data_IF_605796403102
#
_entry.id   IF_605796403102
#
_cell.length_a   1.000
_cell.length_b   1.000
_cell.length_c   1.000
_cell.angle_alpha   90.00
_cell.angle_beta   90.00
_cell.angle_gamma   90.00
#
_symmetry.space_group_name_H-M   'P 1'
#
loop_
_entity.id
_entity.type
_entity.pdbx_description
1 polymer ?
#
# COMPACT_ATOMS: atom_id res chain seq x y z
N UNK A 1 19.96 17.91 7.25
CA UNK A 1 19.38 18.36 6.24
C UNK A 1 19.53 17.53 5.08
N UNK A 2 20.45 16.80 4.62
CA UNK A 2 20.01 15.95 3.31
C UNK A 2 19.39 14.84 3.65
N UNK A 3 19.95 13.90 4.90
CA UNK A 3 18.73 13.25 5.13
C UNK A 3 16.71 13.44 5.31
N UNK A 4 16.50 14.61 5.46
CA UNK A 4 15.30 15.21 5.61
C UNK A 4 14.77 15.18 3.74
N UNK A 5 15.72 15.59 3.24
CA UNK A 5 15.26 15.84 2.39
C UNK A 5 14.91 14.60 1.16
N UNK A 6 16.52 13.32 1.70
CA UNK A 6 15.99 12.37 1.00
C UNK A 6 14.83 11.27 1.48
N UNK A 7 14.50 11.80 2.43
CA UNK A 7 13.42 10.79 3.12
C UNK A 7 11.80 11.55 2.47
N UNK A 8 12.42 13.18 2.17
CA UNK A 8 11.17 13.68 1.08
C UNK A 8 11.11 12.53 -0.11
N UNK A 9 11.89 12.71 -1.04
CA UNK A 9 12.19 12.71 -2.23
C UNK A 9 10.96 10.96 -1.90
N UNK A 10 11.90 10.29 -1.34
CA UNK A 10 11.61 8.70 -1.10
C UNK A 10 9.91 8.89 -1.31
N UNK A 11 9.43 9.56 0.45
CA UNK A 11 7.93 9.54 0.57
C UNK A 11 7.34 10.00 -0.99
N UNK A 12 7.87 10.82 -1.36
CA UNK A 12 7.01 11.73 -2.83
C UNK A 12 7.01 10.49 -3.77
N UNK A 13 7.83 9.44 -3.83
CA UNK A 13 8.51 8.39 -5.13
C UNK A 13 6.76 7.14 -4.00
N UNK A 14 6.86 6.96 -2.81
CA UNK A 14 5.59 6.76 -2.65
C UNK A 14 4.59 6.63 -3.05
N UNK A 15 4.12 8.31 -3.04
CA UNK A 15 2.73 8.58 -3.40
C UNK A 15 2.45 8.41 -4.55
N UNK A 16 3.82 8.64 -5.74
CA UNK A 16 3.64 8.54 -7.18
C UNK A 16 3.64 7.12 -7.61
N UNK A 17 3.73 5.82 -6.49
CA UNK A 17 4.42 4.51 -7.18
C UNK A 17 2.68 4.14 -6.56
N UNK A 18 1.92 4.76 -5.75
CA UNK A 18 0.86 4.18 -5.37
C UNK A 18 -0.41 4.61 -6.07
N UNK A 19 -0.12 5.99 -6.47
CA UNK A 19 -1.03 5.98 -7.95
C UNK A 19 -1.10 5.30 -8.90
N UNK A 20 0.45 4.71 -9.16
CA UNK A 20 0.43 4.04 -10.33
C UNK A 20 -0.12 2.45 -10.42
N UNK A 21 0.18 2.22 -9.07
CA UNK A 21 -0.13 0.55 -8.47
C UNK A 21 -1.99 0.74 -8.24
N UNK A 22 -2.39 2.11 -7.95
CA UNK A 22 -3.93 1.98 -8.38
C UNK A 22 -4.24 1.89 -9.65
N UNK A 23 -3.63 2.41 -10.66
CA UNK A 23 -4.15 2.53 -12.07
C UNK A 23 -3.71 1.35 -12.64
N UNK A 24 -2.64 0.97 -12.78
CA UNK A 24 -2.21 -1.10 -12.71
C UNK A 24 -3.49 -1.75 -12.19
N UNK A 25 -4.06 -1.84 -11.14
CA UNK A 25 -5.00 -2.51 -10.62
C UNK A 25 -6.10 -2.86 -11.15
N UNK A 26 -6.68 -1.34 -11.96
CA UNK A 26 -7.97 -1.04 -12.21
C UNK A 26 -7.96 -1.25 -13.83
N UNK A 27 -6.79 -0.74 -14.49
CA UNK A 27 -6.58 -0.50 -16.28
C UNK A 27 -5.79 -1.79 -16.64
N UNK A 28 -5.69 -2.96 -16.18
CA UNK A 28 -4.69 -3.75 -16.72
C UNK A 28 -5.41 -5.13 -16.32
N UNK A 29 -5.52 -6.04 -17.50
CA UNK A 29 -6.12 -7.28 -17.73
C UNK A 29 -5.17 -7.89 -17.66
N UNK A 30 -4.82 -8.52 -16.19
CA UNK A 30 -3.68 -9.61 -16.47
C UNK A 30 -2.95 -9.92 -14.74
N UNK A 31 -2.81 -11.51 -14.79
CA UNK A 31 -2.74 -11.29 -12.96
C UNK A 31 -1.42 -11.14 -12.51
N UNK A 32 -0.85 -10.28 -13.30
CA UNK A 32 0.88 -9.47 -12.33
C UNK A 32 0.15 -8.77 -11.54
N UNK A 33 -0.39 -8.06 -12.04
CA UNK A 33 -1.49 -7.21 -10.81
C UNK A 33 -1.91 -7.44 -9.62
N UNK A 34 -1.88 -8.57 -9.31
CA UNK A 34 -2.35 -9.10 -7.55
C UNK A 34 -1.02 -9.76 -7.37
N UNK A 35 0.26 -9.69 -8.02
CA UNK A 35 1.73 -9.72 -7.05
C UNK A 35 2.01 -8.41 -6.43
N UNK A 36 2.02 -7.57 -7.66
CA UNK A 36 2.47 -5.55 -7.66
C UNK A 36 1.66 -4.85 -6.54
N UNK A 37 0.44 -5.76 -6.08
CA UNK A 37 0.04 -4.69 -4.94
C UNK A 37 0.44 -5.31 -3.51
N UNK A 38 0.16 -6.62 -3.35
CA UNK A 38 0.73 -7.25 -2.44
C UNK A 38 1.82 -7.04 -1.75
N UNK A 39 3.20 -6.90 -2.78
CA UNK A 39 4.71 -6.63 -2.53
C UNK A 39 4.34 -4.87 -2.50
N UNK A 40 3.89 -4.31 -2.98
CA UNK A 40 3.58 -2.86 -2.68
C UNK A 40 3.25 -2.47 -1.19
N UNK A 41 2.00 -2.89 -0.87
CA UNK A 41 1.51 -2.79 0.58
C UNK A 41 2.45 -2.94 1.34
N UNK A 42 2.98 -4.47 1.06
CA UNK A 42 4.08 -4.96 2.57
C UNK A 42 5.06 -3.85 2.66
N UNK A 43 5.70 -3.36 1.20
CA UNK A 43 6.51 -2.50 1.26
C UNK A 43 5.91 -1.22 2.35
N UNK A 44 5.13 -0.73 2.08
CA UNK A 44 4.54 0.46 2.48
C UNK A 44 4.42 0.44 4.26
N UNK A 45 3.99 -0.80 4.43
CA UNK A 45 3.92 -0.76 5.74
C UNK A 45 4.53 -1.37 6.32
N UNK A 46 5.97 -1.87 6.03
CA UNK A 46 7.25 -2.19 6.62
C UNK A 46 7.79 -0.89 6.95
N UNK A 47 7.71 -0.08 5.88
CA UNK A 47 8.41 1.29 6.33
C UNK A 47 7.55 2.28 7.49
N UNK A 48 6.02 1.95 7.52
CA UNK A 48 4.97 2.58 8.10
C UNK A 48 5.55 2.07 9.87
N UNK A 49 5.51 0.92 10.20
CA UNK A 49 6.22 -0.31 11.16
C UNK A 49 7.59 0.46 11.77
N UNK A 50 8.52 0.67 10.87
CA UNK A 50 9.98 1.06 11.13
C UNK A 50 10.02 2.39 11.48
N UNK A 51 9.15 3.88 10.97
CA UNK A 51 9.15 4.87 11.29
C UNK A 51 8.00 4.76 12.83
N UNK A 52 7.27 4.19 12.58
CA UNK A 52 6.42 4.01 14.06
C UNK A 52 7.55 3.31 15.36
N UNK A 53 8.41 2.45 14.92
CA UNK A 53 8.69 1.79 16.29
C UNK A 53 10.21 2.36 16.94
N UNK A 54 11.06 2.83 15.63
CA UNK A 54 12.33 2.57 15.44
C UNK A 54 12.95 4.26 15.78
N UNK A 55 12.09 4.72 15.30
CA UNK A 55 12.42 6.80 15.18
C UNK A 55 11.83 7.88 16.37
N UNK A 56 13.00 8.46 16.82
CA UNK A 56 13.10 9.52 18.30
C UNK A 56 11.58 10.38 17.17
N UNK A 57 11.05 10.76 18.35
CA UNK A 57 10.18 12.28 17.21
C UNK A 57 11.09 13.47 17.58
N UNK A 58 12.16 13.44 17.94
CA UNK A 58 12.86 14.53 18.09
C UNK A 58 13.62 14.67 17.10
N UNK A 59 13.62 14.14 16.22
CA UNK A 59 15.21 13.93 14.81
C UNK A 59 14.46 14.16 13.37
N UNK A 60 12.87 14.23 13.14
CA UNK A 60 12.28 14.34 11.97
C UNK A 60 10.85 15.38 12.14
N UNK A 61 10.95 16.35 11.72
CA UNK A 61 9.46 17.10 11.76
C UNK A 61 8.36 16.89 10.91
N UNK A 62 8.77 15.62 9.71
CA UNK A 62 8.18 15.26 9.08
C UNK A 62 7.50 13.64 9.31
N UNK A 63 7.84 13.30 10.35
CA UNK A 63 7.69 11.45 10.69
C UNK A 63 6.29 11.56 10.36
N UNK A 64 5.63 12.41 11.10
CA UNK A 64 4.21 12.36 11.35
C UNK A 64 3.44 12.36 9.86
N UNK A 65 4.07 13.20 8.84
CA UNK A 65 3.73 13.52 7.69
C UNK A 65 4.20 12.20 6.82
N UNK A 66 5.08 11.25 7.29
CA UNK A 66 5.43 10.48 7.04
C UNK A 66 5.12 8.66 6.96
N UNK A 67 4.49 8.90 8.64
CA UNK A 67 3.55 7.68 9.20
C UNK A 67 2.10 8.05 8.14
N UNK A 68 1.72 9.12 7.88
CA UNK A 68 0.55 9.20 7.52
C UNK A 68 0.12 8.90 5.75
N UNK A 69 1.43 9.27 5.31
CA UNK A 69 1.14 8.88 3.97
C UNK A 69 1.98 7.24 3.22
N UNK A 70 2.57 6.42 4.25
CA UNK A 70 2.57 5.24 4.10
C UNK A 70 1.49 4.17 4.11
N UNK A 71 0.89 4.63 5.52
CA UNK A 71 -0.34 4.13 6.11
C UNK A 71 -1.51 4.67 4.56
N UNK A 72 -1.99 5.68 4.48
CA UNK A 72 -3.06 5.92 3.87
C UNK A 72 -2.81 5.55 1.78
N UNK A 73 -1.37 5.29 1.91
CA UNK A 73 -1.30 4.97 0.54
C UNK A 73 -1.43 3.48 0.44
N UNK A 74 -0.96 2.42 1.28
CA UNK A 74 -1.46 1.43 1.50
C UNK A 74 -2.78 1.12 1.29
N UNK A 75 -3.56 1.84 2.35
CA UNK A 75 -5.11 2.05 2.91
C UNK A 75 -6.02 1.95 1.17
N UNK A 76 -5.55 3.57 0.62
CA UNK A 76 -6.56 3.31 -0.84
C UNK A 76 -6.08 2.28 -2.17
N UNK A 77 -4.20 1.91 -1.95
CA UNK A 77 -4.75 0.62 -2.68
C UNK A 77 -5.27 -0.84 -2.40
N UNK A 78 -5.67 -0.76 -1.44
CA UNK A 78 -6.46 -2.03 -0.70
C UNK A 78 -7.90 -1.83 -1.26
N UNK A 79 -8.29 -0.25 -0.98
CA UNK A 79 -9.84 -0.12 -1.68
C UNK A 79 -9.74 -0.23 -3.03
N UNK A 80 -8.64 0.28 -3.69
CA UNK A 80 -8.65 0.03 -5.10
C UNK A 80 -8.83 -1.93 -6.00
N UNK A 81 -8.03 -2.06 -5.04
CA UNK A 81 -7.57 -3.54 -5.12
C UNK A 81 -9.14 -4.78 -4.89
N UNK A 82 -10.08 -3.51 -4.31
CA UNK A 82 -11.45 -4.57 -3.88
C UNK A 82 -12.64 -3.82 -4.73
N UNK A 83 -12.07 -3.15 -5.45
CA UNK A 83 -12.79 -2.18 -6.22
C UNK A 83 -12.67 -3.27 -8.00
N UNK A 84 -11.03 -3.31 -8.18
CA UNK A 84 -10.26 -4.22 -9.20
C UNK A 84 -11.30 -5.52 -9.38
N UNK A 85 -11.17 -6.21 -8.28
CA UNK A 85 -12.08 -7.75 -7.91
C UNK A 85 -13.27 -8.44 -8.69
N UNK A 86 -13.02 -8.62 -9.88
CA UNK A 86 -14.05 -9.66 -10.34
C UNK A 86 -15.27 -9.71 -10.06
N UNK A 87 -16.39 -9.13 -10.44
CA UNK A 87 -17.66 -9.73 -9.27
C UNK A 87 -18.61 -9.81 -10.16
N UNK A 88 -18.43 -10.18 -11.33
CA UNK A 88 -19.39 -10.47 -12.43
C UNK A 88 -19.60 -12.04 -12.35
N UNK A 89 -18.70 -12.69 -12.12
CA UNK A 89 -19.49 -14.29 -11.85
C UNK A 89 -18.69 -14.97 -11.02
N UNK A 90 -19.03 -16.25 -9.81
CA UNK A 90 -18.88 -17.09 -9.16
C UNK A 90 -17.46 -18.06 -9.13
N UNK A 91 -17.59 -18.00 -11.01
CA UNK A 91 -16.28 -18.75 -11.63
C UNK A 91 -15.41 -17.81 -11.39
N UNK A 92 -15.09 -16.93 -12.42
CA UNK A 92 -14.14 -15.49 -11.62
C UNK A 92 -13.74 -15.16 -10.13
N UNK A 93 -14.84 -15.31 -9.52
CA UNK A 93 -14.59 -15.55 -8.08
C UNK A 93 -13.33 -16.37 -7.57
N UNK A 94 -13.92 -17.61 -7.87
CA UNK A 94 -13.61 -18.56 -7.36
C UNK A 94 -11.55 -18.84 -8.43
N UNK A 95 -11.36 -18.18 -9.20
CA UNK A 95 -10.31 -18.27 -9.68
C UNK A 95 -9.39 -16.85 -9.11
N UNK A 96 -10.32 -16.01 -8.22
CA UNK A 96 -9.88 -14.51 -7.89
C UNK A 96 -9.66 -14.94 -6.42
N UNK A 97 -9.26 -15.94 -5.98
CA UNK A 97 -9.51 -16.72 -4.34
C UNK A 97 -7.70 -16.56 -3.69
N UNK A 98 -6.97 -16.17 -4.46
CA UNK A 98 -5.65 -15.67 -3.40
C UNK A 98 -5.73 -14.50 -3.87
N UNK A 99 -5.93 -13.34 -5.07
CA UNK A 99 -6.07 -11.93 -4.96
C UNK A 99 -7.04 -11.65 -3.93
N UNK A 100 -8.40 -12.32 -3.08
CA UNK A 100 -9.53 -12.13 -2.47
C UNK A 100 -8.85 -11.97 -0.86
N UNK A 101 -7.48 -13.16 -0.73
CA UNK A 101 -6.86 -13.37 0.59
C UNK A 101 -5.98 -12.22 0.59
N UNK A 102 -5.34 -11.87 0.04
CA UNK A 102 -4.21 -10.86 0.24
C UNK A 102 -4.93 -9.97 0.58
N UNK A 103 -5.76 -9.14 -0.16
CA UNK A 103 -6.78 -7.58 -0.04
C UNK A 103 -7.23 -7.95 1.59
N UNK A 104 -7.84 -9.42 1.79
CA UNK A 104 -8.08 -9.46 3.51
C UNK A 104 -7.03 -9.25 4.31
N UNK A 105 -5.79 -9.76 4.13
CA UNK A 105 -4.70 -10.27 4.98
C UNK A 105 -4.17 -8.23 5.26
N UNK A 106 -4.22 -7.97 3.74
CA UNK A 106 -3.98 -6.51 4.06
C UNK A 106 -4.42 -5.19 4.62
N UNK A 107 -5.77 -5.52 4.30
CA UNK A 107 -7.03 -4.54 5.20
C UNK A 107 -6.66 -4.97 6.78
N UNK A 108 -6.38 -6.20 7.01
CA UNK A 108 -6.83 -7.08 8.67
C UNK A 108 -5.16 -5.83 8.94
N UNK A 109 -4.40 -6.38 8.69
CA UNK A 109 -3.23 -5.76 8.90
C UNK A 109 -2.98 -4.16 9.03
N UNK A 110 -3.99 -3.74 8.41
CA UNK A 110 -3.70 -2.15 7.76
C UNK A 110 -4.98 -1.99 9.23
N UNK A 111 -5.83 -2.37 9.42
CA UNK A 111 -6.73 -1.99 10.59
C UNK A 111 -5.90 -2.60 12.19
N UNK A 112 -5.27 -3.22 12.31
CA UNK A 112 -4.35 -3.63 13.44
C UNK A 112 -3.54 -2.72 13.49
N UNK A 113 -3.17 -2.38 12.70
CA UNK A 113 -1.40 -1.16 13.03
C UNK A 113 -2.00 -0.06 13.08
N UNK A 114 -3.12 0.72 12.48
CA UNK A 114 -4.10 1.67 12.74
C UNK A 114 -3.98 2.30 14.06
#
# INVERSE_FOLDING_TARGET
>A
MLLNTLLLVVFVGIVFSGIAVSTFLVGTEGNKRWIVYPVFCAICIGIFLFFKNTMNLNFLPWRNAYLIVTFYVSAVCTLMAFIAIPKTSLKALKESVVPAVSIFTIAGVLLMIY
#
